data_IF_217170514817
#
_entry.id   IF_217170514817
#
_cell.length_a   1.000
_cell.length_b   1.000
_cell.length_c   1.000
_cell.angle_alpha   90.00
_cell.angle_beta   90.00
_cell.angle_gamma   90.00
#
_symmetry.space_group_name_H-M   'P 1'
#
loop_
_entity.id
_entity.type
_entity.pdbx_description
1 polymer ?
#
# COMPACT_ATOMS: atom_id res chain seq x y z
N UNK A 1 1.81 11.66 -0.48
CA UNK A 1 3.40 11.40 -1.07
C UNK A 1 3.41 10.19 -0.97
N UNK A 2 4.02 9.94 0.48
CA UNK A 2 4.42 8.24 0.60
C UNK A 2 3.29 7.28 0.44
N UNK A 3 2.15 7.46 0.28
CA UNK A 3 1.22 6.73 -0.04
C UNK A 3 1.06 6.59 -1.65
N UNK A 4 1.42 7.74 -1.85
CA UNK A 4 1.45 7.56 -3.89
C UNK A 4 2.74 6.86 -4.29
N UNK A 5 4.22 7.19 -3.70
CA UNK A 5 5.53 6.26 -4.09
C UNK A 5 5.25 4.58 -3.22
N UNK A 6 4.47 4.87 -2.74
CA UNK A 6 4.24 2.87 -2.02
C UNK A 6 3.70 2.73 -3.55
N UNK A 7 2.62 2.98 -3.83
CA UNK A 7 1.73 2.83 -4.94
C UNK A 7 2.40 2.23 -6.16
N UNK A 8 3.17 3.14 -6.44
CA UNK A 8 3.77 3.46 -7.62
C UNK A 8 5.32 2.36 -7.49
N UNK A 9 5.89 2.21 -5.98
CA UNK A 9 7.27 0.81 -5.86
C UNK A 9 6.56 -0.52 -6.19
N UNK A 10 5.07 -0.52 -6.24
CA UNK A 10 4.43 -1.57 -5.96
C UNK A 10 3.92 -2.20 -7.17
N UNK A 11 3.23 -1.35 -8.01
CA UNK A 11 2.41 -1.50 -9.08
C UNK A 11 3.18 -1.04 -10.27
N UNK A 12 4.33 -0.39 -9.99
CA UNK A 12 4.67 0.51 -11.46
C UNK A 12 3.82 2.06 -11.39
N UNK A 13 3.85 2.07 -12.93
CA UNK A 13 2.89 3.49 -13.53
C UNK A 13 2.03 2.47 -14.48
N UNK A 14 1.40 1.16 -13.78
CA UNK A 14 0.24 0.65 -14.19
C UNK A 14 -1.20 1.05 -14.09
N UNK A 15 -1.75 1.70 -15.22
CA UNK A 15 -2.96 2.24 -14.92
C UNK A 15 -4.26 1.47 -15.07
N UNK A 16 -4.11 -0.10 -14.99
CA UNK A 16 -5.29 -1.06 -14.73
C UNK A 16 -6.71 -0.88 -13.80
N UNK A 17 -6.00 -0.13 -12.98
CA UNK A 17 -6.77 -0.04 -11.42
C UNK A 17 -7.39 1.61 -11.12
N UNK A 18 -8.35 1.56 -10.19
CA UNK A 18 -8.57 2.65 -9.47
C UNK A 18 -7.62 3.05 -8.27
N UNK A 19 -6.79 4.35 -8.64
CA UNK A 19 -5.83 4.31 -7.16
C UNK A 19 -5.91 5.30 -6.54
N UNK A 20 -8.13 5.98 -7.04
CA UNK A 20 -8.13 6.82 -5.64
C UNK A 20 -8.91 5.79 -4.57
N UNK A 21 -10.10 4.51 -5.79
CA UNK A 21 -10.61 3.74 -4.97
C UNK A 21 -9.92 2.83 -4.25
N UNK A 22 -8.51 2.29 -4.32
CA UNK A 22 -7.96 1.73 -3.73
C UNK A 22 -7.26 2.20 -2.62
N UNK A 23 -7.33 3.83 -2.58
CA UNK A 23 -6.71 4.63 -1.36
C UNK A 23 -7.71 4.86 -0.89
N UNK A 24 -9.22 5.27 -0.98
CA UNK A 24 -10.38 5.44 -0.33
C UNK A 24 -10.42 4.09 0.30
N UNK A 25 -10.47 2.79 0.36
CA UNK A 25 -10.78 1.60 0.70
C UNK A 25 -9.45 1.22 1.90
N UNK A 26 -8.43 2.13 1.25
CA UNK A 26 -7.00 1.60 2.79
C UNK A 26 -7.22 2.51 3.81
N UNK A 27 -7.70 3.79 3.17
CA UNK A 27 -8.16 4.87 4.55
C UNK A 27 -9.24 3.93 5.26
N UNK A 28 -10.48 3.38 4.63
CA UNK A 28 -11.28 2.49 5.60
C UNK A 28 -11.10 1.51 6.32
N UNK A 29 -9.93 1.14 5.71
CA UNK A 29 -9.31 -0.47 6.66
C UNK A 29 -8.14 0.38 7.85
N UNK A 30 -7.21 1.18 7.47
CA UNK A 30 -6.43 1.96 8.22
C UNK A 30 -7.39 2.73 9.70
N UNK A 31 -8.26 3.05 9.06
CA UNK A 31 -9.40 3.62 10.45
C UNK A 31 -9.94 2.31 11.62
N UNK A 32 -10.03 1.23 10.91
CA UNK A 32 -10.99 0.36 11.83
C UNK A 32 -9.64 -0.94 12.52
N UNK A 33 -8.04 -0.42 11.30
CA UNK A 33 -7.48 -1.22 12.26
C UNK A 33 -7.16 -1.33 13.95
N UNK A 34 -7.21 -0.25 14.60
CA UNK A 34 -7.12 0.26 15.84
C UNK A 34 -8.02 0.30 16.60
N UNK A 35 -9.39 -0.01 16.22
CA UNK A 35 -11.03 -0.22 16.59
C UNK A 35 -11.10 -1.58 17.44
N UNK A 36 -11.80 -1.40 18.20
CA UNK A 36 -12.30 -2.94 19.20
C UNK A 36 -12.76 -3.62 18.15
N UNK A 37 -12.44 -5.01 18.28
CA UNK A 37 -12.34 -6.05 17.01
C UNK A 37 -13.92 -6.55 17.15
N UNK A 38 -14.72 -6.00 16.93
CA UNK A 38 -16.39 -6.04 16.86
C UNK A 38 -16.65 -5.90 15.98
N UNK A 39 -17.33 -7.65 15.40
CA UNK A 39 -17.60 -7.77 13.76
C UNK A 39 -19.12 -7.21 13.48
N UNK A 40 -19.49 -5.90 14.45
CA UNK A 40 -21.06 -6.29 13.77
C UNK A 40 -21.67 -4.75 12.80
N UNK A 41 -22.37 -4.54 12.02
CA UNK A 41 -22.64 -3.83 11.43
C UNK A 41 -22.64 -2.45 11.86
N UNK A 42 -22.12 -1.65 11.19
CA UNK A 42 -21.74 -0.02 12.24
C UNK A 42 -20.49 0.20 12.97
N UNK A 43 -20.01 -0.69 13.43
CA UNK A 43 -18.86 -0.97 13.45
C UNK A 43 -17.55 -0.63 13.01
N UNK A 44 -16.28 0.27 13.54
CA UNK A 44 -15.22 0.57 12.86
C UNK A 44 -14.36 -0.75 12.24
N UNK A 45 -14.54 -1.68 12.79
CA UNK A 45 -14.08 -3.42 12.44
C UNK A 45 -14.79 -4.10 11.29
N UNK A 46 -16.37 -3.81 11.36
CA UNK A 46 -16.59 -4.02 10.59
C UNK A 46 -16.95 -3.86 9.17
N UNK A 47 -16.56 -2.61 9.09
CA UNK A 47 -16.09 -1.48 7.63
C UNK A 47 -14.86 -1.65 7.30
N UNK A 48 -13.60 -2.28 8.19
CA UNK A 48 -12.77 -2.23 7.42
C UNK A 48 -12.54 -3.97 7.29
N UNK A 49 -13.05 -4.65 7.63
CA UNK A 49 -13.16 -5.85 7.32
C UNK A 49 -13.72 -6.30 5.59
N UNK A 50 -15.05 -5.65 5.67
CA UNK A 50 -15.43 -4.96 4.26
C UNK A 50 -14.30 -4.48 3.39
N UNK A 51 -13.98 -3.81 4.12
CA UNK A 51 -12.53 -2.65 2.70
C UNK A 51 -11.58 -3.67 2.52
N UNK A 52 -11.03 -4.49 3.74
CA UNK A 52 -10.41 -5.79 3.24
C UNK A 52 -10.52 -6.24 2.39
N UNK A 53 -11.68 -6.97 1.93
CA UNK A 53 -12.29 -8.01 1.12
C UNK A 53 -12.26 -7.07 -0.04
N UNK A 54 -12.94 -5.90 -0.59
CA UNK A 54 -12.97 -5.30 -1.55
C UNK A 54 -11.24 -4.87 -2.12
N UNK A 55 -10.35 -4.24 -1.05
CA UNK A 55 -8.83 -4.51 -1.40
C UNK A 55 -8.33 -5.74 -1.84
N UNK A 56 -8.66 -6.78 -1.01
CA UNK A 56 -8.19 -8.04 -1.94
C UNK A 56 -8.60 -8.39 -3.38
N UNK A 57 -9.88 -8.07 -3.58
CA UNK A 57 -10.49 -7.94 -4.88
C UNK A 57 -9.86 -7.49 -6.08
N UNK A 58 -9.43 -6.11 -5.99
CA UNK A 58 -9.13 -5.05 -6.39
C UNK A 58 -7.30 -6.09 -6.92
N UNK A 59 -6.16 -5.93 -5.73
CA UNK A 59 -4.90 -6.67 -6.30
C UNK A 59 -5.24 -7.93 -6.98
N UNK A 60 -6.43 -9.00 -6.75
CA UNK A 60 -6.63 -9.74 -7.61
C UNK A 60 -7.18 -9.91 -9.20
N UNK A 61 -7.46 -8.89 -9.41
CA UNK A 61 -8.06 -8.27 -10.46
C UNK A 61 -6.16 -7.62 -11.52
N UNK A 62 -5.38 -7.13 -10.66
CA UNK A 62 -4.51 -6.45 -11.44
C UNK A 62 -3.95 -7.70 -11.37
N UNK A 63 -3.36 -8.75 -10.59
CA UNK A 63 -2.95 -10.03 -10.38
C UNK A 63 -3.11 -10.44 -11.62
N UNK A 64 -4.65 -11.02 -12.30
CA UNK A 64 -5.03 -11.84 -13.14
C UNK A 64 -4.83 -10.79 -14.80
N UNK A 65 -4.81 -9.39 -14.61
CA UNK A 65 -4.83 -8.82 -15.86
C UNK A 65 -3.19 -8.75 -16.46
N UNK A 66 -2.35 -8.72 -15.25
CA UNK A 66 -0.95 -8.78 -15.58
C UNK A 66 -0.62 -10.35 -15.79
N UNK A 67 -1.11 -11.47 -15.34
CA UNK A 67 -0.73 -12.81 -16.46
C UNK A 67 -1.66 -13.06 -17.33
N UNK A 68 -2.40 -12.47 -17.49
CA UNK A 68 -3.10 -12.54 -18.85
C UNK A 68 -2.63 -11.78 -20.24
N UNK A 69 -1.98 -10.52 -19.81
CA UNK A 69 -1.05 -9.92 -20.84
C UNK A 69 0.14 -10.37 -20.77
N UNK A 70 1.27 -11.22 -20.28
CA UNK A 70 2.01 -11.71 -20.35
C UNK A 70 2.93 -10.52 -20.26
N UNK A 71 2.82 -9.19 -19.35
CA UNK A 71 3.59 -7.86 -19.39
C UNK A 71 4.59 -8.32 -18.46
N UNK A 72 6.06 -8.00 -18.55
CA UNK A 72 7.37 -7.64 -18.15
C UNK A 72 7.34 -6.60 -17.32
N UNK A 73 6.85 -6.60 -16.04
CA UNK A 73 7.11 -5.20 -15.09
C UNK A 73 8.41 -5.14 -14.06
N UNK A 74 9.06 -4.35 -13.61
CA UNK A 74 10.30 -4.22 -12.78
C UNK A 74 9.82 -3.82 -11.52
N UNK A 75 9.01 -4.59 -10.88
CA UNK A 75 8.07 -3.61 -9.85
C UNK A 75 8.12 -4.90 -8.70
N UNK A 76 7.89 -4.24 -7.29
CA UNK A 76 7.46 -5.38 -6.28
C UNK A 76 6.26 -6.18 -6.32
N UNK A 77 5.02 -5.76 -7.03
CA UNK A 77 4.18 -6.77 -7.56
C UNK A 77 4.81 -7.86 -8.43
N UNK A 78 5.75 -8.00 -9.44
CA UNK A 78 6.36 -8.37 -10.42
C UNK A 78 7.00 -9.32 -9.29
N UNK A 79 8.09 -9.00 -8.59
CA UNK A 79 9.03 -9.84 -7.71
C UNK A 79 8.32 -11.03 -6.78
N UNK A 80 6.94 -10.80 -6.49
CA UNK A 80 6.07 -11.22 -6.26
C UNK A 80 5.20 -12.63 -6.79
N UNK A 81 5.11 -12.13 -8.09
CA UNK A 81 4.36 -12.85 -8.73
C UNK A 81 5.05 -13.83 -9.04
N UNK A 82 6.59 -13.61 -9.24
CA UNK A 82 7.77 -14.53 -9.80
C UNK A 82 7.88 -16.48 -9.19
N UNK A 83 7.86 -17.52 -10.20
CA UNK A 83 7.99 -18.55 -9.69
C UNK A 83 8.66 -18.66 -8.35
N UNK A 84 9.79 -18.12 -8.95
CA UNK A 84 10.99 -18.31 -7.04
C UNK A 84 10.44 -17.79 -6.10
N UNK A 85 9.17 -16.94 -5.31
CA UNK A 85 8.46 -16.26 -4.69
C UNK A 85 7.66 -17.27 -4.09
N UNK A 86 6.96 -18.51 -4.72
CA UNK A 86 6.25 -19.86 -4.55
C UNK A 86 4.94 -19.51 -3.80
N UNK A 87 4.37 -18.04 -4.03
CA UNK A 87 3.21 -17.16 -3.27
C UNK A 87 2.32 -17.56 -4.01
N UNK A 88 0.81 -17.87 -3.34
CA UNK A 88 -0.41 -17.95 -3.77
C UNK A 88 -0.84 -16.92 -3.55
N UNK A 89 -1.89 -16.28 -5.07
CA UNK A 89 -2.52 -14.91 -5.38
C UNK A 89 -3.37 -14.49 -3.87
N UNK A 90 -3.32 -15.26 -3.04
CA UNK A 90 -4.03 -14.65 -1.45
C UNK A 90 -3.05 -14.03 -0.78
N UNK A 91 -1.66 -14.68 -0.58
CA UNK A 91 -0.77 -14.15 -0.24
C UNK A 91 -0.20 -12.86 -0.66
N UNK A 92 -0.24 -12.77 -2.03
CA UNK A 92 0.30 -11.80 -3.06
C UNK A 92 -0.37 -10.81 -2.44
N UNK A 93 -1.73 -10.72 -2.23
CA UNK A 93 -2.56 -9.66 -1.88
C UNK A 93 -2.33 -9.31 -0.79
N UNK A 94 -2.06 -10.14 0.53
CA UNK A 94 -1.90 -10.21 1.47
C UNK A 94 -1.04 -9.50 2.21
N UNK A 95 0.64 -9.78 1.03
CA UNK A 95 1.52 -8.76 0.71
C UNK A 95 1.62 -7.35 0.73
N UNK A 96 0.98 -7.01 -0.56
CA UNK A 96 0.73 -6.62 -1.13
C UNK A 96 -0.12 -4.76 -0.16
N UNK A 97 -0.69 -5.49 0.51
CA UNK A 97 -2.05 -4.65 1.37
C UNK A 97 -0.78 -4.47 2.72
N UNK A 98 -0.22 -5.06 3.00
CA UNK A 98 1.05 -5.09 4.19
C UNK A 98 2.13 -4.16 3.55
N UNK A 99 2.57 -3.99 2.96
CA UNK A 99 3.63 -2.84 2.17
C UNK A 99 3.01 -1.70 1.89
N UNK A 100 1.64 -1.48 1.55
CA UNK A 100 0.94 -0.09 1.42
C UNK A 100 0.96 0.03 2.98
N UNK A 101 0.43 -0.77 3.81
CA UNK A 101 0.00 -0.34 5.53
C UNK A 101 1.81 0.34 6.09
N UNK A 102 2.88 -0.66 6.24
CA UNK A 102 4.40 -0.64 6.08
C UNK A 102 4.63 1.01 5.86
N UNK A 103 4.40 1.11 4.52
CA UNK A 103 5.48 1.85 3.47
C UNK A 103 4.45 3.77 3.92
N UNK A 104 3.46 3.58 4.23
CA UNK A 104 2.40 4.52 3.99
C UNK A 104 3.21 6.02 5.59
N UNK A 105 2.95 5.33 6.53
CA UNK A 105 2.73 5.82 8.12
C UNK A 105 4.11 6.17 8.92
N UNK A 106 5.01 4.64 8.48
CA UNK A 106 6.53 5.02 8.83
C UNK A 106 7.28 6.09 7.89
N UNK A 107 7.29 5.88 6.42
CA UNK A 107 7.68 6.87 6.11
C UNK A 107 7.61 8.41 5.51
N UNK A 108 6.07 8.66 5.72
CA UNK A 108 5.36 9.70 5.81
C UNK A 108 6.31 10.36 7.31
N UNK A 109 6.06 9.60 8.46
CA UNK A 109 6.63 10.15 10.19
C UNK A 109 8.05 10.40 9.96
N UNK A 110 8.80 10.00 9.06
CA UNK A 110 10.15 10.05 8.81
C UNK A 110 10.21 11.23 8.13
N UNK A 111 9.98 11.68 7.42
CA UNK A 111 9.83 12.38 6.46
C UNK A 111 9.55 13.87 6.71
N UNK A 112 9.05 13.82 8.07
CA UNK A 112 8.14 15.28 8.81
C UNK A 112 9.32 15.41 9.32
N UNK A 113 9.76 14.24 10.26
CA UNK A 113 11.12 14.41 10.89
C UNK A 113 12.08 15.32 10.43
N UNK A 114 12.63 14.35 9.37
CA UNK A 114 13.84 15.18 8.57
C UNK A 114 13.54 16.31 8.32
N UNK A 115 12.33 17.15 8.01
CA UNK A 115 12.01 18.09 7.43
C UNK A 115 12.32 19.28 8.41
N UNK A 116 11.65 19.03 10.12
CA UNK A 116 11.46 19.81 10.74
C UNK A 116 13.26 20.03 11.52
N UNK A 117 14.18 18.72 11.43
CA UNK A 117 15.18 18.61 12.02
C UNK A 117 16.31 19.60 11.22
N UNK A 118 15.70 19.29 9.74
CA UNK A 118 16.96 20.51 8.74
C UNK A 118 16.44 21.63 8.84
N UNK A 119 15.21 22.13 9.33
CA UNK A 119 14.82 23.22 9.55
C UNK A 119 15.11 24.24 10.57
N UNK A 120 15.33 23.43 11.65
CA UNK A 120 15.91 23.66 12.93
C UNK A 120 17.43 23.64 13.22
N UNK A 121 18.05 23.39 12.06
CA UNK A 121 19.36 22.63 12.04
C UNK A 121 20.05 23.37 10.71
N UNK A 122 19.83 24.67 10.64
CA UNK A 122 20.21 25.07 9.45
C UNK A 122 22.01 24.91 8.92
N UNK A 123 22.86 24.40 10.11
CA UNK A 123 24.38 23.94 9.57
C UNK A 123 24.04 22.99 9.38
N UNK A 124 23.38 21.90 9.46
CA UNK A 124 23.06 19.97 8.87
C UNK A 124 22.29 20.23 7.80
N UNK A 125 21.64 21.59 7.59
CA UNK A 125 20.90 21.92 6.38
C UNK A 125 21.50 22.09 4.95
N UNK A 126 22.75 22.94 5.57
CA UNK A 126 23.96 23.45 4.51
C UNK A 126 24.53 22.57 4.45
N UNK A 127 24.78 21.56 5.25
CA UNK A 127 26.02 20.06 4.68
C UNK A 127 25.06 19.18 3.74
N UNK A 128 24.16 18.93 3.74
CA UNK A 128 23.27 17.95 2.76
C UNK A 128 22.73 18.88 1.68
N UNK A 129 22.75 19.85 1.63
CA UNK A 129 22.40 20.95 0.30
C UNK A 129 23.41 21.10 -0.70
#
# INVERSE_FOLDING_TARGET
>A
YAFNVALLSIFGKDDCFDREELKRLYYVLEKGYNSMPINLPGTLFHKAMKARKQLSAIVAAILHNRREKAEQHNDLLSSFMSEKAALTDAQISDNVIGMIFAARDTTASVLTWILKYLAENPSVLKAVT
#
